data_IF_783443654358
#
_entry.id   IF_783443654358
#
_cell.length_a   1.000
_cell.length_b   1.000
_cell.length_c   1.000
_cell.angle_alpha   90.00
_cell.angle_beta   90.00
_cell.angle_gamma   90.00
#
_symmetry.space_group_name_H-M   'P 1'
#
loop_
_entity.id
_entity.type
_entity.pdbx_description
1 polymer ?
#
# COMPACT_ATOMS: atom_id res chain seq x y z
N UNK A 1 14.89 18.45 41.65
CA UNK A 1 14.15 17.83 39.90
C UNK A 1 15.22 17.89 39.20
N UNK A 2 16.60 16.73 38.94
CA UNK A 2 17.20 17.15 38.14
C UNK A 2 17.05 16.92 36.66
N UNK A 3 17.48 17.50 35.41
CA UNK A 3 17.49 18.07 34.32
C UNK A 3 18.18 16.50 33.78
N UNK A 4 17.15 15.66 32.56
CA UNK A 4 17.87 14.38 31.97
C UNK A 4 19.64 15.02 31.74
N UNK A 5 20.46 14.22 32.05
CA UNK A 5 21.69 14.27 31.88
C UNK A 5 22.19 13.84 30.15
N UNK A 6 22.19 14.32 29.33
CA UNK A 6 22.99 14.56 27.80
C UNK A 6 24.19 13.48 28.14
N UNK A 7 24.11 13.00 28.32
CA UNK A 7 25.44 11.93 28.52
C UNK A 7 24.95 10.27 28.08
N UNK A 8 24.49 9.91 26.65
CA UNK A 8 24.44 8.74 26.16
C UNK A 8 25.83 8.16 25.09
N UNK A 9 27.08 7.87 25.44
CA UNK A 9 28.08 7.69 24.61
C UNK A 9 27.56 6.63 23.88
N UNK A 10 27.85 6.93 22.70
CA UNK A 10 28.18 5.74 21.34
C UNK A 10 28.62 4.37 22.05
N UNK A 11 27.10 3.82 22.60
CA UNK A 11 26.84 2.62 22.82
C UNK A 11 26.05 1.74 22.05
N UNK A 12 25.87 1.97 20.74
CA UNK A 12 25.02 2.00 19.88
C UNK A 12 26.01 1.02 18.58
N UNK A 13 26.27 -0.04 19.75
CA UNK A 13 26.95 -0.98 18.55
C UNK A 13 25.85 -2.00 17.65
N UNK A 14 25.35 -1.27 16.64
CA UNK A 14 24.21 -2.03 15.99
C UNK A 14 23.60 -2.86 16.14
N UNK A 15 22.87 -3.04 16.70
CA UNK A 15 21.69 -4.38 17.35
C UNK A 15 21.96 -5.61 16.23
N UNK A 16 21.84 -5.16 15.09
CA UNK A 16 21.71 -5.68 13.87
C UNK A 16 22.82 -6.64 13.62
N UNK A 17 24.28 -6.02 14.32
CA UNK A 17 25.47 -6.90 14.17
C UNK A 17 26.00 -8.19 15.08
N UNK A 18 24.58 -8.21 15.79
CA UNK A 18 24.50 -9.48 16.55
C UNK A 18 23.68 -10.72 15.75
N UNK A 19 22.90 -10.15 14.64
CA UNK A 19 22.69 -11.33 13.74
C UNK A 19 23.59 -11.75 12.76
N UNK A 20 23.73 -13.25 12.62
CA UNK A 20 24.92 -13.19 11.66
C UNK A 20 24.52 -13.29 10.07
N UNK A 21 23.32 -14.24 10.16
CA UNK A 21 22.45 -13.70 8.90
C UNK A 21 21.07 -12.66 9.18
N UNK A 22 20.71 -12.11 8.22
CA UNK A 22 19.26 -11.17 7.41
C UNK A 22 18.57 -11.22 6.74
N UNK A 23 17.40 -12.26 7.09
CA UNK A 23 16.67 -12.44 5.67
C UNK A 23 15.12 -11.99 5.54
N UNK A 24 15.21 -10.86 4.04
CA UNK A 24 14.23 -10.10 4.03
C UNK A 24 13.26 -10.78 3.37
N UNK A 25 11.87 -10.68 3.78
CA UNK A 25 10.87 -11.84 2.67
C UNK A 25 9.49 -10.62 2.36
N UNK A 26 9.86 -10.41 1.69
CA UNK A 26 8.07 -9.80 1.31
C UNK A 26 6.68 -10.60 0.96
N UNK A 27 6.19 -10.62 1.47
CA UNK A 27 5.01 -11.58 2.11
C UNK A 27 3.90 -11.68 1.49
N UNK A 28 3.94 -10.43 0.37
CA UNK A 28 3.08 -9.75 -0.89
C UNK A 28 3.31 -10.65 -1.83
N UNK A 29 4.32 -11.30 -1.78
CA UNK A 29 5.81 -12.20 -2.95
C UNK A 29 5.34 -13.88 -2.58
N UNK A 30 5.26 -13.84 -1.57
CA UNK A 30 5.03 -15.62 -1.13
C UNK A 30 4.20 -16.44 -2.38
N UNK A 31 3.12 -16.30 -2.44
CA UNK A 31 2.14 -16.83 -3.38
C UNK A 31 1.91 -18.70 -2.99
N UNK A 32 1.08 -18.21 -1.86
CA UNK A 32 0.47 -19.51 -0.76
C UNK A 32 1.59 -20.44 -0.30
N UNK A 33 2.69 -20.05 -0.28
CA UNK A 33 3.89 -20.15 0.46
C UNK A 33 3.62 -20.32 1.60
N UNK A 34 3.61 -21.61 2.96
CA UNK A 34 3.72 -21.55 4.22
C UNK A 34 4.71 -21.72 5.17
N UNK A 35 5.80 -21.97 4.55
CA UNK A 35 7.45 -22.53 5.27
C UNK A 35 8.14 -20.87 4.57
N UNK A 36 8.60 -20.46 5.50
CA UNK A 36 10.14 -19.06 6.01
C UNK A 36 11.29 -19.97 4.91
N UNK A 37 11.20 -21.13 4.80
CA UNK A 37 12.00 -21.75 4.59
C UNK A 37 12.60 -21.74 2.90
N UNK A 38 10.73 -22.49 2.73
CA UNK A 38 10.62 -21.86 1.34
C UNK A 38 10.53 -20.95 0.40
N UNK A 39 9.69 -19.89 1.56
CA UNK A 39 9.83 -18.19 1.20
C UNK A 39 11.39 -17.68 1.08
N UNK A 40 12.09 -18.12 1.85
CA UNK A 40 13.59 -17.47 1.48
C UNK A 40 14.20 -18.22 0.11
N UNK A 41 14.04 -19.34 0.22
CA UNK A 41 14.74 -20.61 -0.99
C UNK A 41 14.15 -19.42 -2.61
N UNK A 42 12.39 -19.44 -2.34
CA UNK A 42 12.26 -18.82 -3.87
C UNK A 42 12.37 -16.59 -3.93
N UNK A 43 12.27 -16.40 -2.74
CA UNK A 43 12.57 -15.05 -3.02
C UNK A 43 14.16 -14.85 -3.06
N UNK A 44 14.68 -15.03 -2.42
CA UNK A 44 16.72 -15.07 -2.32
C UNK A 44 17.50 -16.09 -2.94
N UNK A 45 17.15 -17.38 -2.58
CA UNK A 45 18.02 -18.45 -3.44
C UNK A 45 17.98 -18.21 -5.13
N UNK A 46 16.51 -18.85 -5.02
CA UNK A 46 16.06 -19.06 -6.91
C UNK A 46 16.46 -17.68 -7.33
N UNK A 47 16.18 -16.64 -6.92
CA UNK A 47 16.52 -15.46 -7.51
C UNK A 47 17.98 -14.77 -8.06
N UNK A 48 19.27 -15.10 -6.81
CA UNK A 48 20.52 -14.87 -7.21
C UNK A 48 20.78 -16.21 -7.06
N UNK A 49 20.96 -17.76 -7.43
CA UNK A 49 21.78 -18.77 -7.93
C UNK A 49 21.26 -18.91 -9.24
N UNK A 50 21.82 -19.71 -10.16
CA UNK A 50 21.64 -20.31 -11.08
C UNK A 50 20.88 -21.69 -10.62
N UNK A 51 20.30 -22.23 -11.79
CA UNK A 51 20.03 -23.53 -11.32
C UNK A 51 20.79 -24.48 -10.47
N UNK A 52 21.42 -24.83 -11.24
CA UNK A 52 23.02 -25.98 -10.54
C UNK A 52 23.16 -25.90 -9.25
N UNK A 53 23.28 -24.19 -8.78
CA UNK A 53 23.99 -24.21 -7.06
C UNK A 53 22.33 -23.72 -6.46
N UNK A 54 21.54 -23.92 -6.51
CA UNK A 54 19.91 -23.67 -6.07
C UNK A 54 20.13 -24.41 -4.88
N UNK A 55 19.95 -25.77 -5.13
CA UNK A 55 19.92 -27.10 -4.47
C UNK A 55 21.28 -26.81 -2.95
N UNK A 56 22.46 -26.77 -3.59
CA UNK A 56 23.66 -26.42 -2.83
C UNK A 56 23.43 -25.63 -1.95
N UNK A 57 23.20 -24.32 -2.30
CA UNK A 57 22.64 -22.89 -1.75
C UNK A 57 21.63 -23.27 -0.85
N UNK A 58 20.72 -24.08 -1.06
CA UNK A 58 19.16 -24.64 0.04
C UNK A 58 19.65 -25.48 1.31
N UNK A 59 20.64 -26.30 0.73
CA UNK A 59 21.55 -27.11 1.73
C UNK A 59 21.93 -26.43 2.74
N UNK A 60 22.51 -25.27 2.48
CA UNK A 60 23.46 -24.11 2.78
C UNK A 60 22.87 -23.70 3.90
N UNK A 61 21.69 -22.70 3.39
CA UNK A 61 20.46 -22.41 4.18
C UNK A 61 19.96 -22.66 5.37
N UNK A 62 19.59 -25.00 4.81
CA UNK A 62 19.17 -25.41 6.48
C UNK A 62 20.26 -25.41 7.37
N UNK A 63 21.51 -25.89 7.02
CA UNK A 63 22.39 -25.54 7.86
C UNK A 63 22.90 -24.24 8.87
N UNK A 64 22.64 -23.12 7.97
CA UNK A 64 22.64 -21.62 8.57
C UNK A 64 21.58 -21.77 9.51
N UNK A 65 20.01 -21.94 9.07
CA UNK A 65 19.10 -21.77 10.08
C UNK A 65 19.36 -22.71 11.00
N UNK A 66 19.88 -23.71 11.47
CA UNK A 66 19.84 -24.40 12.12
C UNK A 66 21.24 -23.76 13.62
N UNK A 67 22.22 -23.82 12.70
CA UNK A 67 23.39 -23.31 13.41
C UNK A 67 24.01 -21.68 13.34
N UNK A 68 23.35 -20.89 13.10
CA UNK A 68 23.57 -19.37 13.66
C UNK A 68 22.62 -18.76 13.75
N UNK A 69 22.89 -17.73 14.73
CA UNK A 69 21.82 -16.78 14.83
C UNK A 69 21.34 -15.82 13.59
N UNK A 70 20.21 -15.74 13.56
CA UNK A 70 19.57 -15.12 11.99
C UNK A 70 18.54 -14.06 12.87
N UNK A 71 17.93 -13.07 12.03
CA UNK A 71 16.68 -12.35 12.18
C UNK A 71 15.66 -12.61 10.44
N UNK A 72 14.90 -12.76 10.56
CA UNK A 72 14.16 -13.06 9.55
C UNK A 72 13.19 -11.62 9.60
N UNK A 73 13.23 -10.55 8.52
CA UNK A 73 12.09 -9.97 8.40
C UNK A 73 11.34 -10.38 7.61
N UNK A 74 9.68 -9.85 8.08
CA UNK A 74 8.75 -10.24 6.97
C UNK A 74 7.92 -8.69 6.88
N UNK A 75 7.79 -8.32 5.85
CA UNK A 75 7.45 -7.20 5.56
C UNK A 75 5.58 -7.31 4.60
N UNK A 76 4.62 -6.94 5.42
CA UNK A 76 3.42 -6.87 4.84
C UNK A 76 2.67 -7.85 5.12
N UNK A 77 2.82 -8.44 6.61
CA UNK A 77 1.85 -9.86 7.14
C UNK A 77 -0.04 -9.75 6.58
N UNK A 78 0.04 -8.13 6.23
CA UNK A 78 -2.03 -8.17 5.21
C UNK A 78 -1.61 -8.42 4.30
N UNK A 79 -0.42 -9.03 3.82
CA UNK A 79 -0.52 -9.24 2.35
C UNK A 79 -0.65 -10.53 2.13
N UNK A 80 -0.24 -11.21 2.65
CA UNK A 80 0.14 -12.61 3.21
C UNK A 80 -1.30 -13.20 2.95
N UNK A 81 -1.41 -14.21 1.94
CA UNK A 81 -2.53 -15.12 1.72
C UNK A 81 -2.39 -16.53 2.42
N UNK A 82 -2.76 -17.04 3.29
CA UNK A 82 -2.95 -18.26 3.88
C UNK A 82 -3.37 -19.17 2.53
N UNK A 83 -3.22 -20.68 2.56
CA UNK A 83 -3.85 -21.20 1.48
C UNK A 83 -4.94 -21.71 2.04
N UNK A 84 -6.00 -22.42 1.17
CA UNK A 84 -7.73 -22.77 1.70
C UNK A 84 -7.96 -23.68 2.05
N UNK A 85 -8.31 -23.47 3.94
CA UNK A 85 -8.61 -24.11 4.18
C UNK A 85 -7.35 -24.31 5.62
N UNK A 86 -6.52 -23.30 5.63
CA UNK A 86 -5.33 -23.34 6.50
C UNK A 86 -6.11 -22.58 7.55
N UNK A 87 -5.74 -22.83 9.39
CA UNK A 87 -5.83 -21.89 9.77
C UNK A 87 -4.39 -21.09 10.62
N UNK A 88 -3.92 -21.40 9.41
CA UNK A 88 -2.42 -20.50 10.07
C UNK A 88 -2.43 -18.51 9.89
N UNK A 89 -2.47 -17.99 11.05
CA UNK A 89 -2.05 -16.58 11.03
C UNK A 89 -0.94 -15.75 10.65
N UNK A 90 -0.19 -16.76 10.35
CA UNK A 90 1.34 -16.30 9.59
C UNK A 90 1.92 -17.87 9.45
N UNK A 91 3.04 -17.13 8.60
CA UNK A 91 4.02 -18.40 8.06
C UNK A 91 4.83 -18.89 9.07
N UNK A 92 4.97 -20.21 9.13
CA UNK A 92 5.64 -21.33 9.86
C UNK A 92 6.89 -20.75 10.18
N UNK A 93 7.59 -20.97 11.38
CA UNK A 93 9.07 -20.78 11.62
C UNK A 93 9.86 -22.34 11.44
N UNK A 94 9.38 -23.29 11.18
CA UNK A 94 9.64 -24.43 11.17
C UNK A 94 10.88 -24.96 11.04
N UNK A 95 11.41 -25.14 11.40
CA UNK A 95 13.18 -25.67 11.04
C UNK A 95 13.98 -24.69 12.05
N UNK A 96 13.30 -23.80 12.43
CA UNK A 96 14.22 -22.17 13.25
C UNK A 96 13.94 -22.69 14.75
N UNK A 97 15.64 -22.62 15.21
CA UNK A 97 15.86 -22.47 16.74
C UNK A 97 14.80 -21.39 17.33
N UNK A 98 14.31 -20.84 18.10
CA UNK A 98 13.71 -20.05 19.29
C UNK A 98 14.67 -19.22 19.60
N UNK A 99 16.11 -20.04 20.16
CA UNK A 99 17.05 -19.32 20.54
C UNK A 99 17.65 -18.21 20.15
N UNK A 100 17.84 -18.79 18.75
CA UNK A 100 19.06 -18.23 17.58
C UNK A 100 17.66 -17.50 16.28
N UNK A 101 16.37 -17.54 16.32
CA UNK A 101 15.94 -16.61 15.35
C UNK A 101 15.26 -16.07 16.46
N UNK A 102 15.47 -14.59 15.58
CA UNK A 102 14.49 -13.12 16.12
C UNK A 102 13.61 -12.99 14.81
N UNK A 103 12.07 -12.25 14.79
CA UNK A 103 11.69 -12.39 13.92
C UNK A 103 11.04 -11.05 14.00
N UNK A 104 10.92 -9.97 12.70
CA UNK A 104 10.28 -8.51 12.86
C UNK A 104 8.82 -8.59 11.63
N UNK A 105 8.23 -8.58 11.81
CA UNK A 105 7.34 -8.45 11.28
C UNK A 105 6.37 -7.23 10.70
N UNK A 106 5.78 -6.83 9.66
CA UNK A 106 5.36 -5.86 9.26
C UNK A 106 3.66 -6.11 8.89
N UNK A 107 3.12 -5.33 9.39
CA UNK A 107 1.62 -5.80 9.23
C UNK A 107 0.64 -4.18 9.44
N UNK A 108 -0.29 -3.72 8.72
CA UNK A 108 -1.48 -2.86 9.02
C UNK A 108 -2.39 -3.51 10.59
N UNK A 109 -2.51 -2.65 11.40
CA UNK A 109 -3.40 -2.28 12.31
C UNK A 109 -4.34 -3.74 12.72
N UNK A 110 -5.20 -3.57 11.40
CA UNK A 110 -6.38 -4.05 11.54
C UNK A 110 -6.34 -5.81 11.38
N UNK A 111 -5.07 -6.17 11.02
CA UNK A 111 -4.56 -7.66 11.01
C UNK A 111 -4.51 -8.02 11.83
N UNK A 112 -4.07 -7.38 13.31
CA UNK A 112 -3.72 -8.13 14.11
C UNK A 112 -4.84 -8.16 15.33
N UNK A 113 -6.08 -7.70 14.45
CA UNK A 113 -7.20 -7.43 15.40
C UNK A 113 -7.87 -9.03 14.59
N UNK A 114 -7.72 -9.79 13.98
CA UNK A 114 -8.07 -10.99 13.17
C UNK A 114 -8.28 -12.43 14.32
N UNK A 115 -9.05 -12.60 14.72
CA UNK A 115 -9.35 -13.79 15.91
C UNK A 115 -7.68 -15.26 15.42
N UNK A 116 -7.52 -15.47 14.70
CA UNK A 116 -6.20 -16.08 14.25
C UNK A 116 -4.89 -15.86 14.78
N UNK A 117 -5.19 -13.92 15.26
CA UNK A 117 -3.40 -13.91 15.99
C UNK A 117 -4.06 -13.71 17.32
N UNK A 118 -4.97 -14.06 18.06
CA UNK A 118 -5.43 -13.59 19.63
C UNK A 118 -4.45 -14.85 20.20
N UNK A 119 -3.99 -15.77 19.20
CA UNK A 119 -3.94 -17.07 20.04
C UNK A 119 -1.90 -16.58 19.04
N UNK A 120 -1.56 -15.83 18.63
CA UNK A 120 -0.32 -15.52 17.74
C UNK A 120 0.66 -15.40 19.76
N UNK A 121 1.98 -15.26 19.25
CA UNK A 121 3.08 -15.02 20.35
C UNK A 121 3.60 -14.13 20.44
N UNK A 122 3.00 -12.79 20.06
CA UNK A 122 3.80 -11.38 19.66
C UNK A 122 4.46 -11.25 21.22
N UNK A 123 6.11 -11.39 20.82
CA UNK A 123 6.89 -10.98 22.40
C UNK A 123 6.78 -9.18 22.55
N UNK A 124 6.80 -8.75 21.59
CA UNK A 124 7.09 -7.25 21.25
C UNK A 124 5.64 -6.74 20.57
N UNK A 125 5.15 -5.56 20.64
CA UNK A 125 4.08 -4.76 19.61
C UNK A 125 4.88 -3.43 19.43
N UNK A 126 5.59 -2.69 18.62
CA UNK A 126 5.48 -1.33 18.04
C UNK A 126 4.61 -1.09 16.71
N UNK A 127 4.69 0.43 17.38
CA UNK A 127 3.89 0.87 16.64
C UNK A 127 4.41 2.48 15.65
N UNK A 128 4.58 2.65 14.43
CA UNK A 128 5.13 3.82 13.82
C UNK A 128 3.37 5.03 14.23
N UNK A 129 3.73 6.00 14.64
CA UNK A 129 2.58 6.72 15.04
C UNK A 129 2.93 7.88 13.60
N UNK A 130 3.56 8.09 12.86
CA UNK A 130 3.93 8.57 12.06
C UNK A 130 5.02 9.41 12.01
N UNK A 131 4.79 11.06 11.47
CA UNK A 131 5.82 11.77 11.39
C UNK A 131 5.74 12.89 12.61
N UNK A 132 7.13 13.07 13.45
CA UNK A 132 7.41 13.78 14.68
C UNK A 132 7.94 15.08 14.33
N UNK A 133 8.73 15.18 13.26
CA UNK A 133 9.21 16.48 12.54
C UNK A 133 9.03 16.36 11.13
N UNK A 134 8.03 16.96 10.87
CA UNK A 134 7.74 17.08 9.60
C UNK A 134 8.24 17.61 8.76
N UNK A 135 8.77 19.45 9.03
CA UNK A 135 10.00 19.98 8.23
C UNK A 135 11.04 19.37 7.67
N UNK A 136 11.71 18.52 9.10
CA UNK A 136 13.03 18.03 8.67
C UNK A 136 12.52 16.98 7.77
N UNK A 137 11.35 16.15 8.10
CA UNK A 137 10.81 15.09 6.96
C UNK A 137 10.83 16.04 5.02
N UNK A 138 10.16 16.84 5.23
CA UNK A 138 9.70 17.78 4.06
C UNK A 138 11.41 17.89 3.02
N UNK A 139 12.03 18.43 4.12
CA UNK A 139 13.44 18.73 3.20
C UNK A 139 14.25 17.28 2.66
N UNK A 140 14.02 16.08 3.67
CA UNK A 140 14.64 14.98 3.18
C UNK A 140 14.18 14.37 1.89
N UNK A 141 12.59 14.42 1.84
CA UNK A 141 11.63 13.93 0.42
C UNK A 141 12.33 15.26 -0.54
N UNK A 142 12.54 17.03 -0.27
CA UNK A 142 12.33 17.26 -1.51
C UNK A 142 14.24 17.33 -1.92
N UNK A 143 15.10 16.73 -1.33
CA UNK A 143 16.26 16.46 -1.48
C UNK A 143 16.52 15.48 -2.27
N UNK A 144 15.31 14.40 -2.68
CA UNK A 144 15.18 13.00 -3.76
C UNK A 144 14.47 13.93 -5.08
N UNK A 145 13.47 14.41 -5.35
CA UNK A 145 12.88 15.11 -5.60
C UNK A 145 13.41 16.13 -6.80
N UNK A 146 13.82 17.61 -5.87
CA UNK A 146 13.89 18.64 -6.77
C UNK A 146 15.80 18.55 -6.91
N UNK A 147 16.26 19.06 -7.53
CA UNK A 147 17.55 19.64 -7.80
C UNK A 147 18.42 20.55 -6.89
N UNK A 148 19.33 19.92 -6.39
CA UNK A 148 20.31 20.77 -5.39
C UNK A 148 20.39 22.38 -5.27
N UNK A 149 19.61 22.69 -6.86
CA UNK A 149 19.81 24.07 -6.72
C UNK A 149 18.63 25.35 -6.28
N UNK A 150 18.18 24.16 -5.96
CA UNK A 150 16.55 25.07 -5.26
C UNK A 150 16.84 25.20 -4.06
N UNK A 151 16.35 26.17 -3.11
CA UNK A 151 15.98 26.57 -1.95
C UNK A 151 14.95 25.40 -1.24
N UNK A 152 15.65 24.08 -0.27
CA UNK A 152 15.03 23.03 0.07
C UNK A 152 14.36 23.70 1.53
N UNK A 153 14.95 24.86 2.07
CA UNK A 153 14.13 25.32 3.34
C UNK A 153 13.34 25.88 3.02
N UNK A 154 13.14 26.89 2.33
CA UNK A 154 11.93 27.82 1.84
C UNK A 154 11.03 27.29 1.36
N UNK A 155 11.66 25.95 0.47
CA UNK A 155 10.19 25.17 -0.04
C UNK A 155 9.60 24.49 1.23
N UNK A 156 10.34 23.81 2.01
CA UNK A 156 9.85 22.86 2.84
C UNK A 156 8.92 24.12 3.75
N UNK A 157 9.29 25.20 4.51
CA UNK A 157 8.25 26.10 4.88
C UNK A 157 7.41 26.31 4.11
N UNK A 158 7.28 26.83 2.80
CA UNK A 158 5.99 26.43 2.07
C UNK A 158 5.18 25.32 1.52
N UNK A 159 5.41 24.07 1.96
CA UNK A 159 4.87 23.50 1.74
C UNK A 159 3.69 22.95 3.22
N UNK A 160 4.67 23.23 4.41
CA UNK A 160 4.17 23.01 5.48
C UNK A 160 3.08 24.10 5.69
N UNK A 161 3.16 25.53 5.52
CA UNK A 161 2.03 26.53 5.27
C UNK A 161 0.84 25.57 4.60
N UNK A 162 1.13 25.60 3.30
CA UNK A 162 0.43 24.70 2.58
C UNK A 162 -0.44 23.94 3.30
N UNK A 163 0.04 23.25 3.93
CA UNK A 163 -0.73 21.80 4.31
C UNK A 163 -1.37 21.95 5.86
N UNK A 164 -0.56 23.33 6.36
CA UNK A 164 -1.65 23.90 7.45
C UNK A 164 -2.84 25.00 7.17
N UNK A 165 -2.69 25.57 6.33
CA UNK A 165 -3.71 26.36 5.31
C UNK A 165 -4.97 25.56 5.08
N UNK A 166 -4.27 24.13 4.66
CA UNK A 166 -5.35 23.08 3.61
C UNK A 166 -5.99 22.44 4.97
N UNK A 167 -5.73 22.75 6.46
CA UNK A 167 -6.29 21.75 7.53
C UNK A 167 -5.78 20.06 6.99
N UNK A 168 -4.57 19.90 6.58
CA UNK A 168 -4.18 18.20 5.95
C UNK A 168 -2.84 18.06 7.29
N UNK A 169 -2.79 18.72 8.34
CA UNK A 169 -1.69 18.73 9.35
C UNK A 169 -2.28 16.95 9.92
N UNK A 170 -3.22 16.34 9.39
CA UNK A 170 -3.62 14.86 9.87
C UNK A 170 -2.63 13.95 8.83
N UNK A 171 -2.06 14.28 7.62
CA UNK A 171 -0.99 13.86 6.80
C UNK A 171 0.29 13.16 7.31
N UNK A 172 0.30 14.22 8.28
CA UNK A 172 1.95 13.44 9.10
C UNK A 172 2.01 12.54 9.99
N UNK A 173 0.62 11.57 10.04
CA UNK A 173 0.11 10.42 10.57
C UNK A 173 0.72 9.49 9.84
N UNK A 174 0.57 9.85 8.51
CA UNK A 174 1.26 8.81 7.28
C UNK A 174 2.29 9.35 6.62
N UNK A 175 3.73 8.91 6.65
CA UNK A 175 4.75 9.13 5.52
C UNK A 175 4.64 9.25 4.49
N UNK A 176 3.98 7.97 3.55
CA UNK A 176 3.64 7.84 2.24
C UNK A 176 2.77 8.89 2.07
N UNK A 177 2.05 9.03 3.21
CA UNK A 177 0.35 10.34 2.45
C UNK A 177 1.18 11.81 2.11
N UNK A 178 2.12 11.85 3.64
CA UNK A 178 2.16 13.50 3.64
C UNK A 178 3.85 13.71 2.29
N UNK A 179 4.44 12.00 1.93
CA UNK A 179 5.26 12.02 1.02
C UNK A 179 4.54 12.47 -0.63
N UNK A 180 3.16 12.01 -1.06
CA UNK A 180 2.52 11.95 -2.13
C UNK A 180 1.76 13.77 -1.70
N UNK A 181 1.41 14.26 -0.59
CA UNK A 181 0.86 15.96 -0.97
C UNK A 181 2.72 16.44 -0.92
N UNK A 182 4.10 15.98 -0.83
CA UNK A 182 4.86 16.80 -1.16
C UNK A 182 5.08 17.31 -2.80
N UNK A 183 4.89 15.85 -3.17
CA UNK A 183 5.10 15.49 -4.71
C UNK A 183 4.12 16.11 -5.87
N UNK A 184 2.74 16.19 -5.26
CA UNK A 184 1.91 16.73 -5.81
C UNK A 184 1.79 18.02 -5.55
N UNK A 185 2.14 18.50 -5.03
CA UNK A 185 3.04 20.25 -4.65
C UNK A 185 3.92 20.39 -5.80
N UNK A 186 4.86 19.95 -5.28
CA UNK A 186 6.38 19.96 -6.22
C UNK A 186 5.08 19.87 -7.67
N UNK A 187 5.20 18.96 -7.99
CA UNK A 187 4.32 19.40 -9.67
C UNK A 187 3.22 19.87 -10.25
N UNK A 188 2.47 20.74 -9.20
CA UNK A 188 1.47 21.43 -9.48
C UNK A 188 1.66 22.91 -8.58
N UNK A 189 2.75 23.36 -8.71
CA UNK A 189 3.89 24.81 -7.76
C UNK A 189 3.39 25.52 -8.89
N UNK A 190 3.45 25.65 -10.26
CA UNK A 190 3.47 26.57 -11.10
C UNK A 190 1.99 26.33 -11.76
N UNK A 191 1.15 25.86 -11.29
CA UNK A 191 -0.16 25.88 -12.10
C UNK A 191 -1.46 26.92 -11.34
N UNK A 192 -2.22 27.36 -11.89
CA UNK A 192 -3.28 28.23 -11.30
C UNK A 192 -4.04 27.48 -9.99
N UNK A 193 -4.05 26.10 -10.29
CA UNK A 193 -5.19 25.09 -9.77
C UNK A 193 -4.44 24.82 -8.82
N UNK A 194 -3.99 24.81 -7.56
CA UNK A 194 -3.66 23.60 -6.81
C UNK A 194 -4.47 23.02 -6.18
N UNK A 195 -3.69 21.95 -5.41
CA UNK A 195 -4.83 20.49 -4.96
C UNK A 195 -6.01 20.66 -5.16
N UNK A 196 -6.65 20.17 -5.29
CA UNK A 196 -8.48 20.49 -5.28
C UNK A 196 -9.01 20.34 -3.90
N UNK A 197 -8.68 20.41 -2.87
CA UNK A 197 -9.49 19.92 -1.99
C UNK A 197 -8.33 19.42 -0.40
N UNK A 198 -9.62 19.40 0.46
CA UNK A 198 -8.69 18.55 1.70
C UNK A 198 -8.92 17.26 2.54
N UNK A 199 -9.74 16.53 1.27
CA UNK A 199 -9.69 15.24 1.50
C UNK A 199 -8.80 14.05 1.05
N UNK A 200 -8.96 12.63 1.53
CA UNK A 200 -8.06 11.70 0.76
C UNK A 200 -8.33 11.49 -0.82
N UNK A 201 -9.53 11.72 -1.06
CA UNK A 201 -9.54 11.25 -2.59
C UNK A 201 -9.69 12.55 -3.40
N UNK A 202 -8.93 13.58 -3.09
CA UNK A 202 -8.76 14.70 -3.83
C UNK A 202 -7.26 14.49 -3.70
N UNK A 203 -6.87 14.68 -2.91
CA UNK A 203 -5.10 14.26 -3.10
C UNK A 203 -5.04 13.39 -4.22
N UNK A 204 -6.00 11.56 -3.96
CA UNK A 204 -5.13 10.68 -5.09
C UNK A 204 -6.06 11.01 -6.31
N UNK A 205 -7.11 11.73 -6.64
CA UNK A 205 -7.44 12.78 -7.72
C UNK A 205 -6.18 13.55 -8.41
N UNK A 206 -6.15 14.11 -7.32
CA UNK A 206 -4.98 15.60 -8.14
C UNK A 206 -3.81 14.62 -8.19
N UNK A 207 -3.15 13.61 -7.61
CA UNK A 207 -1.98 12.75 -8.14
C UNK A 207 -1.77 12.29 -9.79
N UNK A 208 -2.85 11.37 -9.41
CA UNK A 208 -3.54 10.81 -10.83
C UNK A 208 -3.63 11.73 -12.04
N UNK A 209 -4.12 12.77 -11.49
CA UNK A 209 -4.19 14.00 -13.06
C UNK A 209 -2.74 13.92 -13.46
N UNK A 210 -1.71 14.53 -12.07
CA UNK A 210 -0.17 14.84 -12.49
C UNK A 210 0.51 13.61 -13.29
N UNK A 211 0.22 12.93 -12.50
CA UNK A 211 0.64 11.47 -13.31
C UNK A 211 0.46 10.59 -14.88
N UNK A 212 -0.89 10.99 -15.41
CA UNK A 212 -1.14 10.90 -16.12
C UNK A 212 -1.09 12.54 -17.45
N UNK A 213 -0.94 13.22 -16.83
CA UNK A 213 -0.34 14.50 -17.99
C UNK A 213 1.21 14.71 -18.31
N UNK A 214 2.22 13.86 -17.16
CA UNK A 214 3.48 13.66 -17.97
C UNK A 214 3.79 12.48 -18.70
N UNK A 215 2.47 11.37 -18.27
CA UNK A 215 2.91 10.23 -19.74
C UNK A 215 1.93 10.67 -21.10
N UNK A 216 1.05 11.69 -21.04
CA UNK A 216 0.51 12.08 -22.59
C UNK A 216 1.64 12.87 -23.10
N UNK A 217 2.05 14.10 -22.58
CA UNK A 217 3.54 14.96 -22.80
C UNK A 217 4.68 13.98 -23.33
N UNK A 218 4.11 12.48 -23.41
CA UNK A 218 5.44 11.42 -23.69
C UNK A 218 5.06 10.38 -25.04
N UNK A 219 3.74 10.58 -25.32
CA UNK A 219 3.12 9.97 -26.52
C UNK A 219 1.88 10.57 -27.17
N UNK A 220 1.91 10.10 -28.44
CA UNK A 220 1.15 10.68 -29.34
C UNK A 220 0.01 9.35 -29.35
N UNK A 221 -1.04 9.29 -28.21
CA UNK A 221 -1.93 8.41 -27.93
C UNK A 221 -3.35 9.46 -28.12
N UNK A 222 -3.83 9.77 -29.49
CA UNK A 222 -4.93 10.05 -29.10
C UNK A 222 -6.45 8.96 -29.53
N UNK A 223 -7.57 8.82 -28.49
CA UNK A 223 -8.55 8.24 -29.35
C UNK A 223 -9.46 8.81 -28.71
N UNK A 224 -10.66 9.33 -29.48
CA UNK A 224 -12.12 10.05 -29.35
C UNK A 224 -12.75 8.94 -28.90
N UNK A 225 -12.97 9.40 -27.35
CA UNK A 225 -14.08 8.85 -26.74
C UNK A 225 -14.42 9.64 -25.88
N UNK A 226 -15.51 9.89 -25.35
CA UNK A 226 -16.39 10.90 -24.43
C UNK A 226 -17.31 10.37 -23.43
N UNK A 227 -16.66 10.03 -22.58
CA UNK A 227 -16.83 8.97 -21.43
C UNK A 227 -17.92 10.12 -20.64
N UNK A 228 -19.19 9.64 -19.46
CA UNK A 228 -20.00 10.32 -18.91
C UNK A 228 -19.09 11.00 -17.74
N UNK A 229 -18.96 12.17 -17.52
CA UNK A 229 -18.01 12.90 -17.03
C UNK A 229 -18.08 12.78 -15.12
N UNK A 230 -16.86 12.64 -14.84
CA UNK A 230 -16.89 12.42 -13.19
C UNK A 230 -16.82 13.40 -12.63
N UNK A 231 -17.09 14.01 -11.60
CA UNK A 231 -17.23 14.87 -10.62
C UNK A 231 -15.97 15.51 -10.17
N UNK A 232 -15.41 14.29 -9.59
CA UNK A 232 -14.64 14.35 -9.13
C UNK A 232 -12.97 14.79 -9.55
N UNK A 233 -12.72 14.84 -10.86
CA UNK A 233 -11.86 15.15 -11.56
C UNK A 233 -12.13 16.80 -12.02
N UNK A 234 -11.54 17.68 -11.05
CA UNK A 234 -11.78 19.07 -11.63
C UNK A 234 -10.95 19.43 -12.75
N UNK A 235 -9.46 19.04 -13.49
CA UNK A 235 -9.14 19.38 -14.64
C UNK A 235 -9.09 18.84 -16.03
N UNK A 236 -10.85 18.48 -16.22
CA UNK A 236 -11.24 17.66 -16.65
C UNK A 236 -10.75 17.72 -18.39
N UNK A 237 -10.18 18.78 -18.83
CA UNK A 237 -9.66 18.87 -20.39
C UNK A 237 -8.30 18.11 -20.97
N UNK A 238 -7.09 17.69 -19.52
CA UNK A 238 -6.22 16.71 -19.80
C UNK A 238 -6.43 15.77 -19.49
N UNK A 239 -7.62 15.02 -18.75
CA UNK A 239 -7.95 13.46 -18.56
C UNK A 239 -8.37 13.18 -19.55
N UNK A 240 -9.56 13.89 -20.66
CA UNK A 240 -10.68 13.37 -21.66
C UNK A 240 -9.96 12.22 -22.63
N UNK A 241 -8.45 12.67 -23.31
CA UNK A 241 -7.85 11.68 -23.94
C UNK A 241 -6.96 10.48 -23.28
N UNK A 242 -7.10 10.18 -21.55
CA UNK A 242 -6.45 9.38 -21.17
C UNK A 242 -7.41 8.52 -20.45
N UNK A 243 -8.54 8.97 -20.16
CA UNK A 243 -9.51 8.28 -19.15
C UNK A 243 -9.87 7.13 -19.30
N UNK A 244 -10.06 6.53 -20.67
CA UNK A 244 -10.09 5.69 -21.30
C UNK A 244 -8.88 4.46 -20.66
N UNK A 245 -7.71 5.00 -20.67
CA UNK A 245 -6.80 4.27 -19.83
C UNK A 245 -7.08 3.87 -18.87
N UNK A 246 -7.09 5.32 -18.04
CA UNK A 246 -7.32 5.27 -16.95
C UNK A 246 -8.62 4.14 -15.99
N UNK A 247 -9.71 4.41 -16.95
CA UNK A 247 -11.08 3.42 -16.56
C UNK A 247 -10.44 2.13 -16.49
N UNK A 248 -9.85 1.35 -17.73
CA UNK A 248 -9.05 0.20 -18.06
C UNK A 248 -8.00 -0.59 -16.88
N UNK A 249 -7.30 0.58 -16.51
CA UNK A 249 -6.50 0.36 -15.13
C UNK A 249 -7.35 0.07 -14.46
N UNK A 250 -8.44 0.76 -14.08
CA UNK A 250 -9.25 0.71 -12.84
C UNK A 250 -10.21 -0.59 -12.55
N UNK A 251 -10.33 -1.02 -13.68
CA UNK A 251 -11.05 -2.60 -13.85
C UNK A 251 -10.43 -3.23 -13.85
N UNK A 252 -8.93 -3.46 -14.20
CA UNK A 252 -7.64 -4.18 -13.54
C UNK A 252 -7.16 -4.39 -11.99
N UNK A 253 -6.71 -3.24 -11.35
CA UNK A 253 -6.85 -2.52 -10.05
C UNK A 253 -8.06 -3.54 -9.36
N UNK A 254 -9.25 -3.14 -9.65
CA UNK A 254 -10.69 -3.50 -8.85
C UNK A 254 -10.34 -5.10 -9.23
N UNK A 255 -10.45 -6.06 -10.25
CA UNK A 255 -10.47 -7.32 -10.37
C UNK A 255 -9.07 -8.28 -9.65
N UNK A 256 -8.00 -7.33 -9.87
CA UNK A 256 -6.57 -7.83 -8.91
C UNK A 256 -6.02 -7.92 -7.53
N UNK A 257 -7.57 -6.85 -6.83
CA UNK A 257 -7.70 -6.46 -5.68
C UNK A 257 -8.89 -7.29 -4.75
N UNK A 258 -10.30 -7.68 -5.50
CA UNK A 258 -11.01 -7.87 -5.54
C UNK A 258 -11.77 -9.25 -5.42
N UNK A 259 -11.02 -9.78 -6.55
CA UNK A 259 -11.48 -11.11 -7.14
C UNK A 259 -11.62 -11.99 -6.11
N UNK A 260 -12.58 -12.81 -5.90
CA UNK A 260 -12.84 -14.15 -5.11
C UNK A 260 -12.33 -14.84 -5.54
N UNK A 261 -11.83 -15.14 -6.55
CA UNK A 261 -10.77 -16.37 -7.24
C UNK A 261 -9.29 -16.83 -6.90
N UNK A 262 -9.21 -15.29 -6.99
CA UNK A 262 -7.59 -14.83 -6.40
C UNK A 262 -7.02 -14.75 -5.35
N UNK A 263 -5.74 -15.33 -5.01
CA UNK A 263 -4.93 -14.49 -3.54
C UNK A 263 -4.95 -13.16 -3.93
N UNK A 264 -5.69 -13.03 -2.38
CA UNK A 264 -5.18 -11.23 -3.12
C UNK A 264 -3.63 -10.37 -2.81
N UNK A 265 -2.85 -10.94 -3.88
CA UNK A 265 -1.69 -10.50 -4.44
C UNK A 265 -2.38 -9.39 -4.64
N UNK A 266 -1.15 -8.70 -4.29
CA UNK A 266 -0.27 -7.19 -4.72
C UNK A 266 0.78 -6.91 -5.56
N UNK A 267 1.29 -8.53 -6.01
CA UNK A 267 2.45 -8.81 -7.19
C UNK A 267 2.07 -9.71 -8.32
N UNK A 268 2.20 -9.08 -9.12
CA UNK A 268 1.60 -9.78 -10.74
C UNK A 268 2.59 -10.31 -11.46
N UNK A 269 2.35 -11.61 -12.32
CA UNK A 269 3.57 -11.40 -13.31
C UNK A 269 2.58 -11.30 -14.45
N UNK A 270 3.98 -10.80 -15.37
CA UNK A 270 3.12 -10.67 -16.96
C UNK A 270 1.68 -11.59 -17.88
N UNK A 271 1.88 -12.45 -17.33
CA UNK A 271 0.39 -13.21 -17.76
C UNK A 271 -0.31 -12.32 -16.74
N UNK A 272 -0.50 -12.74 -15.60
CA UNK A 272 -1.63 -12.19 -14.67
C UNK A 272 -2.42 -11.13 -14.82
N UNK A 273 -0.89 -9.63 -15.28
CA UNK A 273 -1.91 -8.45 -16.07
C UNK A 273 -2.28 -8.52 -17.12
N UNK A 274 -1.83 -9.33 -18.00
CA UNK A 274 -2.06 -9.37 -19.48
C UNK A 274 -3.25 -9.79 -19.95
N UNK A 275 -4.17 -10.69 -18.94
CA UNK A 275 -5.68 -10.92 -18.77
C UNK A 275 -6.64 -9.60 -18.45
N UNK A 276 -6.17 -8.44 -18.20
CA UNK A 276 -6.87 -7.09 -18.00
C UNK A 276 -6.36 -6.28 -18.72
N UNK A 277 -4.94 -6.32 -19.05
CA UNK A 277 -4.19 -4.80 -19.83
C UNK A 277 -3.54 -5.85 -21.08
N UNK A 278 -3.78 -4.71 -21.99
CA UNK A 278 -3.52 -5.13 -23.33
C UNK A 278 -1.65 -4.72 -23.22
N UNK A 279 -1.24 -4.91 -24.06
CA UNK A 279 0.10 -4.26 -24.16
C UNK A 279 0.31 -2.76 -24.14
N UNK A 280 -0.60 -2.06 -25.19
CA UNK A 280 -0.32 -0.65 -25.49
C UNK A 280 -1.09 -0.22 -23.81
N UNK A 281 -1.85 -0.19 -23.16
CA UNK A 281 -2.43 0.06 -21.91
C UNK A 281 -1.40 -0.47 -20.60
N UNK A 282 -0.44 -1.87 -20.87
CA UNK A 282 -0.09 -2.14 -19.72
C UNK A 282 1.83 -0.97 -19.65
N UNK A 283 1.97 -0.42 -20.72
CA UNK A 283 3.06 0.56 -21.92
C UNK A 283 2.62 2.07 -21.09
N UNK A 284 1.69 2.47 -21.25
CA UNK A 284 0.76 3.69 -20.81
C UNK A 284 1.15 3.63 -18.75
N UNK A 285 0.67 2.27 -18.39
CA UNK A 285 0.49 2.37 -16.92
C UNK A 285 2.23 2.91 -16.31
N UNK A 286 2.95 1.61 -16.81
CA UNK A 286 4.18 2.01 -16.49
C UNK A 286 4.40 3.76 -16.90
N UNK A 287 4.57 4.35 -17.84
CA UNK A 287 4.92 5.18 -18.14
C UNK A 287 4.66 6.27 -17.22
N UNK A 288 3.41 6.16 -16.86
CA UNK A 288 2.70 6.74 -15.92
C UNK A 288 3.13 7.12 -14.76
N UNK A 289 3.71 5.50 -14.35
CA UNK A 289 4.12 5.56 -12.91
C UNK A 289 3.09 4.63 -12.08
N UNK A 290 2.34 4.22 -12.70
CA UNK A 290 0.69 4.15 -11.95
C UNK A 290 1.16 2.31 -11.28
N UNK A 291 2.09 2.02 -12.46
CA UNK A 291 2.77 0.70 -12.07
C UNK A 291 4.14 0.54 -12.13
N UNK A 292 4.55 -0.46 -11.35
CA UNK A 292 6.22 -0.46 -11.37
C UNK A 292 6.57 -1.81 -12.09
N UNK A 293 7.73 -2.71 -12.37
CA UNK A 293 7.69 -3.79 -13.01
C UNK A 293 9.25 -3.72 -12.82
N UNK A 294 9.84 -4.68 -11.54
CA UNK A 294 10.54 -5.28 -11.11
C UNK A 294 11.24 -6.37 -12.47
N UNK A 295 12.41 -6.45 -12.71
CA UNK A 295 13.00 -7.83 -13.49
C UNK A 295 14.23 -7.66 -12.35
N UNK A 296 14.52 -9.12 -11.93
CA UNK A 296 15.49 -9.82 -11.77
C UNK A 296 16.32 -10.07 -12.46
N UNK A 297 17.71 -10.00 -12.66
CA UNK A 297 18.43 -10.59 -13.74
C UNK A 297 18.42 -11.88 -14.34
N UNK A 298 17.63 -12.94 -13.18
CA UNK A 298 17.58 -14.13 -12.72
C UNK A 298 16.00 -14.69 -13.16
N UNK A 299 15.08 -14.12 -12.65
CA UNK A 299 13.95 -14.18 -12.35
C UNK A 299 12.87 -14.59 -13.85
N UNK A 300 12.73 -15.74 -14.41
CA UNK A 300 11.91 -16.26 -15.54
C UNK A 300 11.30 -14.77 -15.70
N UNK A 301 10.09 -14.64 -14.37
CA UNK A 301 8.85 -13.88 -14.74
C UNK A 301 9.51 -12.75 -14.19
N UNK A 302 9.01 -11.34 -14.78
CA UNK A 302 8.72 -10.24 -13.73
C UNK A 302 7.74 -9.82 -12.82
N UNK A 303 8.26 -9.11 -11.66
CA UNK A 303 7.25 -9.13 -10.51
C UNK A 303 6.73 -7.28 -11.05
N UNK A 304 5.17 -7.27 -10.97
CA UNK A 304 4.21 -5.99 -11.28
C UNK A 304 3.85 -5.93 -10.25
N UNK A 305 3.18 -4.49 -9.88
CA UNK A 305 2.88 -4.17 -8.81
C UNK A 305 2.07 -2.30 -9.19
N UNK A 306 1.41 -1.85 -8.21
CA UNK A 306 0.58 -1.05 -8.25
C UNK A 306 1.91 0.12 -7.76
N UNK A 307 2.06 0.99 -7.83
CA UNK A 307 2.95 1.91 -7.36
C UNK A 307 3.36 1.84 -5.50
N UNK A 308 2.08 1.45 -5.39
CA UNK A 308 1.43 1.72 -4.27
C UNK A 308 -0.01 0.64 -3.63
N UNK A 309 -0.46 -0.09 -2.82
CA UNK A 309 -1.53 -1.04 -2.35
C UNK A 309 -2.53 0.05 -2.30
N UNK A 310 -2.34 1.43 -1.45
CA UNK A 310 -3.28 1.99 -2.01
C UNK A 310 -3.84 3.07 -2.98
N UNK A 311 -2.88 3.12 -4.00
CA UNK A 311 -3.35 3.46 -5.14
C UNK A 311 -4.19 2.82 -6.03
N UNK A 312 -4.25 0.96 -5.59
CA UNK A 312 -4.51 0.42 -6.07
C UNK A 312 -5.83 0.26 -5.69
N UNK A 313 -5.52 0.08 -4.61
CA UNK A 313 -7.48 0.51 -3.56
C UNK A 313 -8.15 1.52 -4.24
N UNK A 314 -7.63 2.86 -4.71
CA UNK A 314 -8.06 4.23 -4.84
C UNK A 314 -8.86 3.95 -6.52
N UNK A 315 -8.29 3.10 -7.01
CA UNK A 315 -8.27 2.97 -8.61
C UNK A 315 -9.69 2.08 -8.65
N UNK A 316 -9.13 0.61 -7.72
CA UNK A 316 -10.34 0.01 -7.86
C UNK A 316 -11.88 0.75 -7.26
N UNK A 317 -11.46 1.72 -6.09
CA UNK A 317 -12.78 2.63 -6.06
C UNK A 317 -13.49 3.80 -6.62
N UNK A 318 -12.46 3.97 -7.10
CA UNK A 318 -12.76 4.70 -8.87
C UNK A 318 -13.50 3.45 -9.93
N UNK A 319 -13.17 2.65 -9.82
CA UNK A 319 -13.92 1.47 -10.66
C UNK A 319 -15.57 0.99 -10.52
N UNK A 320 -15.39 0.84 -9.42
CA UNK A 320 -16.74 0.66 -8.85
C UNK A 320 -17.50 2.09 -8.24
N UNK A 321 -17.13 2.94 -8.30
CA UNK A 321 -17.61 4.37 -8.11
C UNK A 321 -18.82 4.73 -9.45
N UNK A 322 -18.28 4.07 -10.52
CA UNK A 322 -18.93 4.03 -12.16
C UNK A 322 -19.79 2.95 -12.35
N UNK A 323 -20.06 2.30 -11.27
CA UNK A 323 -20.58 0.75 -11.75
C UNK A 323 -21.70 0.79 -10.91
N UNK A 324 -23.03 1.25 -11.01
CA UNK A 324 -24.10 0.70 -9.72
C UNK A 324 -24.09 -0.79 -9.27
N UNK A 325 -24.22 -1.70 -10.27
CA UNK A 325 -24.24 -2.90 -9.66
C UNK A 325 -23.02 -3.58 -9.02
N UNK A 326 -21.82 -3.04 -9.19
CA UNK A 326 -20.55 -2.94 -8.25
C UNK A 326 -20.67 -2.77 -7.23
N UNK A 327 -21.05 -1.44 -7.17
CA UNK A 327 -21.76 -1.26 -5.55
C UNK A 327 -22.49 -1.99 -4.71
N UNK A 328 -23.83 -2.36 -5.52
CA UNK A 328 -24.34 -3.36 -5.10
C UNK A 328 -23.76 -4.38 -4.55
N UNK A 329 -23.14 -5.17 -5.20
CA UNK A 329 -22.74 -6.68 -5.16
C UNK A 329 -21.59 -6.59 -3.99
N UNK A 330 -20.83 -5.41 -4.20
CA UNK A 330 -19.64 -5.08 -3.40
C UNK A 330 -20.77 -5.34 -2.23
N UNK A 331 -21.34 -4.44 -1.86
CA UNK A 331 -21.95 -4.32 -0.96
C UNK A 331 -22.77 -5.51 -0.17
N UNK A 332 -23.47 -5.97 -0.80
CA UNK A 332 -24.61 -6.70 -0.16
C UNK A 332 -23.39 -8.51 -0.64
N UNK A 333 -22.46 -8.36 -1.47
CA UNK A 333 -22.13 -9.72 -1.83
C UNK A 333 -20.56 -9.99 -0.34
N UNK A 334 -20.01 -8.80 0.32
CA UNK A 334 -18.64 -8.71 1.00
C UNK A 334 -19.30 -8.65 2.22
N UNK A 335 -20.37 -7.61 2.92
CA UNK A 335 -20.15 -7.36 3.57
C UNK A 335 -21.53 -8.54 4.18
N UNK A 336 -22.26 -8.97 3.19
CA UNK A 336 -23.56 -10.28 3.77
C UNK A 336 -23.06 -11.81 4.36
N UNK A 337 -21.53 -11.77 3.62
CA UNK A 337 -21.30 -13.73 3.29
C UNK A 337 -20.07 -13.81 4.66
N UNK A 338 -18.87 -12.52 4.68
CA UNK A 338 -17.68 -12.55 5.49
C UNK A 338 -17.66 -11.59 6.78
N UNK A 339 -18.25 -11.68 7.72
CA UNK A 339 -18.25 -10.64 8.81
C UNK A 339 -17.23 -10.10 8.93
N UNK A 340 -15.85 -10.68 8.50
CA UNK A 340 -13.84 -10.00 8.27
C UNK A 340 -13.25 -9.57 7.28
N UNK A 341 -14.25 -9.96 5.92
CA UNK A 341 -13.70 -9.47 4.76
C UNK A 341 -13.97 -7.98 4.43
N UNK A 342 -14.64 -7.12 5.19
CA UNK A 342 -14.59 -5.72 5.01
C UNK A 342 -13.51 -5.11 5.50
N UNK A 343 -12.77 -5.46 6.29
CA UNK A 343 -11.21 -5.17 6.54
C UNK A 343 -10.15 -5.11 6.03
N UNK A 344 -10.07 -6.01 4.94
CA UNK A 344 -9.16 -5.92 4.00
C UNK A 344 -9.57 -5.19 2.26
N UNK A 345 -10.77 -5.03 2.19
CA UNK A 345 -11.07 -3.81 1.26
C UNK A 345 -11.61 -2.62 1.99
N UNK A 346 -11.54 -2.10 3.56
CA UNK A 346 -11.81 -1.22 4.05
C UNK A 346 -10.93 0.40 3.28
N UNK A 347 -10.29 0.39 2.90
CA UNK A 347 -9.72 1.61 2.42
C UNK A 347 -10.30 1.85 1.03
N UNK A 348 -10.69 0.75 0.38
CA UNK A 348 -11.51 0.55 -0.89
C UNK A 348 -12.82 1.74 -0.28
N UNK A 349 -13.47 1.04 0.73
CA UNK A 349 -14.72 1.54 0.84
C UNK A 349 -14.31 3.02 1.09
N UNK A 350 -12.87 3.66 2.17
CA UNK A 350 -13.13 4.88 2.16
C UNK A 350 -12.47 6.14 1.02
N UNK A 351 -12.34 5.64 -0.08
CA UNK A 351 -12.19 5.88 -1.09
C UNK A 351 -13.37 6.37 -1.88
N UNK A 352 -14.38 4.95 -2.07
CA UNK A 352 -15.93 4.99 -2.43
C UNK A 352 -16.72 5.72 -2.40
N UNK A 353 -16.69 6.46 -0.53
CA UNK A 353 -17.50 7.34 -0.15
C UNK A 353 -16.78 8.59 -0.56
N UNK A 354 -15.20 8.30 -0.62
CA UNK A 354 -15.36 10.17 -1.09
C UNK A 354 -15.60 10.37 -2.85
N UNK A 355 -15.52 9.28 -3.25
CA UNK A 355 -16.06 9.50 -4.51
C UNK A 355 -17.28 9.31 -5.11
N UNK A 356 -18.27 8.68 -4.69
CA UNK A 356 -19.55 8.64 -4.84
C UNK A 356 -20.47 8.57 -3.63
N UNK A 357 -21.84 9.97 -3.22
CA UNK A 357 -22.18 10.24 -2.15
C UNK A 357 -23.48 9.16 -2.54
N UNK A 358 -23.93 8.52 -3.44
CA UNK A 358 -24.84 7.39 -2.99
C UNK A 358 -23.86 6.22 -2.67
N UNK A 359 -22.95 5.85 -2.90
CA UNK A 359 -22.50 5.24 -2.16
C UNK A 359 -22.24 5.09 -0.74
N UNK A 360 -21.49 6.27 -0.18
CA UNK A 360 -21.98 6.74 0.99
C UNK A 360 -22.95 6.82 2.04
N UNK A 361 -24.00 7.19 1.38
CA UNK A 361 -25.29 6.93 2.34
C UNK A 361 -25.59 5.02 1.95
N UNK A 362 -25.44 4.64 1.18
CA UNK A 362 -25.81 3.44 1.66
C UNK A 362 -24.76 2.16 2.58
N UNK A 363 -23.47 2.93 2.15
CA UNK A 363 -22.76 2.56 3.31
C UNK A 363 -22.73 3.14 4.82
N UNK A 364 -23.21 4.01 4.62
CA UNK A 364 -23.87 4.60 6.35
C UNK A 364 -24.51 4.05 7.00
N UNK A 365 -25.63 4.04 5.82
CA UNK A 365 -26.97 2.72 6.28
C UNK A 365 -26.83 1.34 6.90
N UNK A 366 -25.78 0.64 6.36
CA UNK A 366 -25.85 -0.41 6.62
C UNK A 366 -25.00 -0.42 7.76
N UNK A 367 -23.35 0.39 7.88
CA UNK A 367 -22.67 0.65 9.37
C UNK A 367 -23.70 0.64 10.22
N UNK A 368 -24.86 1.53 10.15
CA UNK A 368 -25.90 1.82 11.37
C UNK A 368 -26.55 0.59 11.41
N UNK A 369 -26.79 -0.40 10.72
CA UNK A 369 -27.60 -1.32 10.61
C UNK A 369 -26.60 -2.69 12.10
N UNK A 370 -25.35 -2.48 11.02
CA UNK A 370 -24.58 -3.63 11.56
C UNK A 370 -23.75 -2.95 13.18
N UNK A 371 -23.64 -1.49 13.59
CA UNK A 371 -22.92 -1.02 14.42
C UNK A 371 -23.30 -1.54 15.67
N UNK A 372 -23.38 -2.46 16.29
CA UNK A 372 -22.76 -3.51 17.10
C UNK A 372 -22.17 -4.59 17.08
N UNK A 373 -22.45 -4.91 15.99
CA UNK A 373 -20.67 -6.30 15.25
C UNK A 373 -19.83 -5.57 15.04
N UNK A 374 -19.88 -3.94 14.54
CA UNK A 374 -18.53 -3.45 13.89
C UNK A 374 -17.95 -2.83 15.25
N UNK A 375 -18.44 -1.96 16.47
CA UNK A 375 -18.06 -1.89 17.48
C UNK A 375 -17.74 -2.83 18.56
N UNK A 376 -17.77 -3.70 18.47
CA UNK A 376 -17.01 -5.25 19.18
C UNK A 376 -15.81 -5.41 19.16
N UNK A 377 -15.68 -4.93 17.45
CA UNK A 377 -14.55 -5.28 16.65
C UNK A 377 -12.90 -4.33 17.03
N UNK A 378 -13.70 -3.15 17.15
CA UNK A 378 -13.15 -1.94 17.33
C UNK A 378 -12.32 -1.84 18.69
N UNK A 379 -13.53 -1.99 19.69
CA UNK A 379 -12.86 -2.16 21.18
C UNK A 379 -11.69 -2.81 21.72
N UNK A 380 -10.86 -3.78 21.07
CA UNK A 380 -10.05 -4.53 21.09
C UNK A 380 -8.65 -4.04 20.47
N UNK A 381 -8.79 -2.64 19.75
CA UNK A 381 -7.22 -2.21 19.99
C UNK A 381 -7.41 -1.02 18.20
N UNK A 382 -8.55 -0.51 18.38
CA UNK A 382 -7.99 0.29 17.18
C UNK A 382 -8.88 1.53 17.61
N UNK A 383 -8.18 2.83 17.95
CA UNK A 383 -8.46 4.30 18.23
C UNK A 383 -9.78 4.57 17.01
N UNK A 384 -10.87 5.32 17.30
CA UNK A 384 -12.10 5.19 16.97
C UNK A 384 -11.70 6.95 15.75
N UNK A 385 -10.58 7.04 15.57
CA UNK A 385 -10.40 8.33 14.59
C UNK A 385 -10.46 7.75 13.02
N UNK A 386 -10.34 6.98 12.53
CA UNK A 386 -10.52 6.66 11.31
C UNK A 386 -11.83 6.43 11.01
N UNK A 387 -12.70 6.21 11.50
CA UNK A 387 -14.31 5.89 11.59
C UNK A 387 -15.36 7.36 11.82
N UNK A 388 -14.81 8.27 12.39
CA UNK A 388 -15.00 9.31 12.45
C UNK A 388 -14.36 10.38 11.36
N UNK A 389 -13.50 10.32 11.09
CA UNK A 389 -12.69 10.63 9.83
C UNK A 389 -13.03 10.25 8.44
N UNK A 390 -14.07 8.75 8.21
CA UNK A 390 -14.72 8.35 7.32
C UNK A 390 -15.97 8.52 7.02
N UNK A 391 -16.53 9.33 7.94
CA UNK A 391 -18.09 9.33 8.01
C UNK A 391 -18.27 10.86 8.31
N UNK A 392 -17.05 11.83 8.36
CA UNK A 392 -17.48 13.13 8.82
C UNK A 392 -16.63 14.53 7.85
N UNK A 393 -15.84 14.10 6.74
CA UNK A 393 -15.17 15.12 5.76
C UNK A 393 -15.97 14.65 4.04
N UNK A 394 -16.73 14.49 3.97
CA UNK A 394 -17.31 14.52 2.57
C UNK A 394 -17.64 16.00 2.80
N UNK A 395 -17.45 16.95 1.50
CA UNK A 395 -17.71 17.86 1.03
C UNK A 395 -18.77 18.65 1.53
#
# INVERSE_FOLDING_TARGET
>A
MAAPNKNTSFDDVFIIQNFRFIFFLSLGESRGQTEVTHMIKKQLIDTMYSDEKRDVMYTLLLKIIETEICLVIRDGLDEWVAPDGSNLAEPSMSGFPKDKCAVLTTSRPWKLADERFKNSRIDILVEIEGISDSYTFSERVLRCILDKSKDLKTTAMEIRSFIEERRLTWLSNSPMLYTLVICTWVDTMEEEEHLNGSSLCALYTTFLESLCKKANDTTDFFNDFNPPHVKCFSRTSYLRPIISNVDVISQAAFHLLCSPEKERSIVFNDQELSNYLTPSKQEFALKAGLISKRKTKRALNSSISFIHKSMQEFLAAYHIAHNKHLIDDLISGYLGRHSDAYRDVSQVFIFLCGLNVSAANTLSGIIHEHHSKIMDVYAHGLRLNSLEQMLFKAP
#
